data_IF_842285734438
#
_entry.id   IF_842285734438
#
_cell.length_a   1.000
_cell.length_b   1.000
_cell.length_c   1.000
_cell.angle_alpha   90.00
_cell.angle_beta   90.00
_cell.angle_gamma   90.00
#
_symmetry.space_group_name_H-M   'P 1'
#
loop_
_entity.id
_entity.type
_entity.pdbx_description
1 polymer ?
#
# COMPACT_ATOMS: atom_id res chain seq x y z
N UNK A 1 -19.84 -10.02 20.14
CA UNK A 1 -18.97 -8.99 20.62
C UNK A 1 -17.58 -8.50 19.66
N UNK A 2 -18.51 -7.83 18.78
CA UNK A 2 -17.68 -8.02 17.33
C UNK A 2 -16.46 -6.59 17.65
N UNK A 3 -15.08 -7.09 17.97
CA UNK A 3 -13.83 -6.78 18.23
C UNK A 3 -13.44 -6.56 16.87
N UNK A 4 -13.79 -5.50 15.86
CA UNK A 4 -13.65 -4.74 14.70
C UNK A 4 -12.49 -4.57 14.91
N UNK A 5 -11.27 -4.63 14.46
CA UNK A 5 -9.72 -4.40 14.32
C UNK A 5 -9.33 -3.41 13.67
N UNK A 6 -9.31 -1.97 14.75
CA UNK A 6 -8.78 -0.92 14.36
C UNK A 6 -7.62 -1.07 13.22
N UNK A 7 -7.62 -0.96 11.91
CA UNK A 7 -6.27 -1.71 11.20
C UNK A 7 -5.53 -0.52 11.44
N UNK A 8 -6.32 1.05 11.46
CA UNK A 8 -4.86 2.16 11.93
C UNK A 8 -3.69 2.13 12.31
N UNK A 9 -3.76 1.95 13.73
CA UNK A 9 -3.03 1.91 14.66
C UNK A 9 -1.81 1.32 14.27
N UNK A 10 -1.80 0.47 13.71
CA UNK A 10 -0.07 -0.34 13.12
C UNK A 10 -0.03 0.33 11.90
N UNK A 11 -0.63 0.88 11.16
CA UNK A 11 -0.36 1.13 9.20
C UNK A 11 0.22 2.48 9.39
N UNK A 12 1.38 2.51 8.53
CA UNK A 12 1.76 3.20 8.36
C UNK A 12 1.49 4.40 7.36
N UNK A 13 1.86 5.38 7.37
CA UNK A 13 1.34 6.80 6.42
C UNK A 13 1.80 6.50 4.82
N UNK A 14 1.00 6.15 4.15
CA UNK A 14 1.23 5.91 2.29
C UNK A 14 2.35 7.24 1.61
N UNK A 15 2.42 8.63 2.46
CA UNK A 15 2.95 9.56 1.74
C UNK A 15 4.47 9.45 2.64
N UNK A 16 4.68 8.42 3.61
CA UNK A 16 5.89 8.26 3.61
C UNK A 16 6.61 6.69 3.33
N UNK A 17 5.84 5.97 2.92
CA UNK A 17 6.15 4.36 2.07
C UNK A 17 6.90 4.90 0.75
N UNK A 18 8.30 4.29 0.52
CA UNK A 18 8.92 4.15 -0.38
C UNK A 18 8.85 3.33 -1.70
N UNK A 19 8.44 3.34 -2.65
CA UNK A 19 8.25 2.09 -3.90
C UNK A 19 9.26 0.83 -3.57
N UNK A 20 8.79 -0.39 -3.80
CA UNK A 20 9.53 -1.80 -3.67
C UNK A 20 10.14 -2.14 -4.69
N UNK A 21 11.07 -2.90 -4.67
CA UNK A 21 11.08 -3.31 -6.38
C UNK A 21 9.97 -4.25 -7.08
N UNK A 22 9.48 -5.21 -6.06
CA UNK A 22 7.81 -5.96 -6.40
C UNK A 22 7.15 -5.56 -5.45
N UNK A 23 6.28 -5.23 -6.02
CA UNK A 23 4.93 -4.23 -5.79
C UNK A 23 3.84 -5.71 -5.76
N UNK A 24 2.89 -5.92 -4.89
CA UNK A 24 1.50 -6.30 -4.81
C UNK A 24 0.63 -5.48 -3.60
N UNK A 25 -0.35 -5.53 -4.46
CA UNK A 25 -1.07 -4.53 -3.41
C UNK A 25 -2.31 -5.51 -2.98
N UNK A 26 -2.81 -5.38 -1.91
CA UNK A 26 -4.15 -6.19 -1.37
C UNK A 26 -4.89 -5.44 -0.58
N UNK A 27 -6.29 -5.45 -1.15
CA UNK A 27 -7.07 -4.44 -1.00
C UNK A 27 -8.23 -5.36 -0.17
N UNK A 28 -9.17 -4.49 1.05
CA UNK A 28 -10.34 -5.49 1.65
C UNK A 28 -11.58 -4.56 1.08
N UNK A 29 -12.33 -5.64 1.76
CA UNK A 29 -14.08 -4.99 0.95
C UNK A 29 -14.64 -4.19 2.02
N UNK A 30 -14.86 -3.44 1.62
CA UNK A 30 -15.81 -2.49 2.20
C UNK A 30 -16.65 -2.55 3.46
N UNK A 31 -16.98 -3.65 3.18
CA UNK A 31 -17.54 -4.39 4.63
C UNK A 31 -16.75 -4.58 5.80
N UNK A 32 -15.78 -5.17 5.63
CA UNK A 32 -14.84 -6.23 6.61
C UNK A 32 -13.59 -5.81 6.48
N UNK A 33 -12.85 -5.01 5.34
CA UNK A 33 -11.64 -5.16 5.21
C UNK A 33 -11.03 -6.39 4.75
N UNK A 34 -9.82 -6.45 5.22
CA UNK A 34 -8.79 -7.37 4.74
C UNK A 34 -8.86 -8.76 5.80
N UNK A 35 -8.84 -9.94 5.63
CA UNK A 35 -9.06 -10.72 6.71
C UNK A 35 -7.82 -11.16 7.68
N UNK A 36 -7.32 -11.49 8.52
CA UNK A 36 -6.56 -11.83 9.44
C UNK A 36 -5.44 -12.45 8.63
N UNK A 37 -6.11 -13.80 7.80
CA UNK A 37 -4.71 -14.38 6.82
C UNK A 37 -4.33 -13.77 5.82
N UNK A 38 -4.67 -12.94 4.98
CA UNK A 38 -4.04 -11.74 4.18
C UNK A 38 -3.07 -10.70 5.26
N UNK A 39 -3.61 -10.55 6.19
CA UNK A 39 -2.75 -9.33 6.82
C UNK A 39 -1.67 -9.99 7.37
N UNK A 40 -1.54 -11.24 8.00
CA UNK A 40 -0.31 -11.90 7.99
C UNK A 40 0.76 -11.95 7.14
N UNK A 41 0.13 -12.08 5.77
CA UNK A 41 1.01 -12.06 4.35
C UNK A 41 1.64 -11.35 3.80
N UNK A 42 0.94 -10.20 4.32
CA UNK A 42 1.26 -8.66 4.16
C UNK A 42 2.89 -8.35 4.85
N UNK A 43 3.95 -8.02 4.11
CA UNK A 43 4.83 -7.39 4.31
C UNK A 43 4.96 -5.84 5.16
N UNK A 44 3.95 -5.34 4.88
CA UNK A 44 3.99 -4.00 5.38
C UNK A 44 2.25 -3.59 5.27
N UNK A 45 1.90 -2.71 6.09
CA UNK A 45 0.10 -2.25 6.12
C UNK A 45 0.44 -1.01 5.99
N UNK A 46 -0.31 -0.51 4.71
CA UNK A 46 -0.06 1.40 5.02
C UNK A 46 -1.44 1.95 4.47
N UNK A 47 -2.05 2.65 4.92
CA UNK A 47 -2.89 4.27 4.99
C UNK A 47 -2.84 5.36 4.71
N UNK A 48 -3.92 5.38 4.14
CA UNK A 48 -4.11 7.30 3.39
C UNK A 48 -4.70 7.47 4.33
N UNK A 49 -4.43 8.84 5.30
CA UNK A 49 -4.68 9.75 6.29
C UNK A 49 -6.02 10.13 6.09
N UNK A 50 -7.27 10.02 6.71
CA UNK A 50 -8.50 10.84 6.45
C UNK A 50 -8.98 11.50 7.79
N UNK A 51 -9.98 12.67 7.01
CA UNK A 51 -10.42 13.39 8.32
C UNK A 51 -12.10 13.40 8.33
N UNK A 52 -12.09 13.35 7.46
CA UNK A 52 -13.77 13.57 6.67
C UNK A 52 -14.93 12.06 6.67
N UNK A 53 -14.00 11.15 6.01
CA UNK A 53 -14.84 9.79 5.90
C UNK A 53 -14.10 8.92 6.88
N UNK A 54 -14.56 7.60 7.10
CA UNK A 54 -14.17 6.28 7.51
C UNK A 54 -13.59 5.75 6.78
N UNK A 55 -13.97 5.78 5.48
CA UNK A 55 -13.36 4.55 4.19
C UNK A 55 -13.94 5.21 3.09
N UNK A 56 -12.76 5.08 2.17
CA UNK A 56 -12.94 5.11 0.58
C UNK A 56 -13.28 3.90 0.17
N UNK A 57 -13.83 4.24 -1.05
CA UNK A 57 -14.14 2.90 -2.14
C UNK A 57 -12.72 2.59 -2.88
N UNK A 58 -12.75 1.16 -2.50
CA UNK A 58 -11.64 0.54 -2.65
C UNK A 58 -11.00 0.48 -4.25
N UNK A 59 -11.58 0.92 -5.44
CA UNK A 59 -10.97 1.56 -6.42
C UNK A 59 -10.28 2.95 -6.50
N UNK A 60 -11.48 3.77 -5.49
CA UNK A 60 -10.30 5.32 -5.29
C UNK A 60 -9.37 5.44 -4.29
N UNK A 61 -9.10 3.87 -3.91
CA UNK A 61 -8.02 3.87 -2.60
C UNK A 61 -6.77 3.02 -3.37
N UNK A 62 -7.38 1.97 -4.34
CA UNK A 62 -6.67 1.05 -4.93
C UNK A 62 -5.52 2.69 -6.23
N UNK A 63 -6.15 3.39 -6.41
CA UNK A 63 -5.88 4.25 -7.58
C UNK A 63 -4.57 5.48 -6.77
N UNK A 64 -5.06 5.88 -5.61
CA UNK A 64 -4.13 6.86 -4.99
C UNK A 64 -2.62 5.95 -4.55
N UNK A 65 -2.60 4.53 -4.40
CA UNK A 65 -1.85 3.42 -4.45
C UNK A 65 -0.41 3.42 -5.50
N UNK A 66 -1.19 2.95 -6.63
CA UNK A 66 -0.57 3.04 -7.71
C UNK A 66 -0.15 4.41 -8.03
N UNK A 67 -1.00 5.51 -8.25
CA UNK A 67 -0.44 6.77 -8.29
C UNK A 67 1.00 6.63 -7.80
N UNK A 68 1.03 6.86 -6.16
CA UNK A 68 1.59 7.03 -5.03
C UNK A 68 2.73 6.40 -5.89
N UNK A 69 3.14 5.26 -5.80
CA UNK A 69 4.08 4.27 -6.36
C UNK A 69 4.69 4.30 -7.59
N UNK A 70 3.70 4.64 -8.23
CA UNK A 70 4.70 4.38 -10.04
C UNK A 70 5.20 6.20 -10.63
N UNK A 71 4.01 6.83 -9.37
CA UNK A 71 5.05 8.56 -9.93
C UNK A 71 6.30 8.57 -9.39
N UNK A 72 6.68 7.88 -8.07
CA UNK A 72 8.18 7.90 -7.55
C UNK A 72 8.95 7.45 -7.97
N UNK A 73 8.63 6.45 -9.01
CA UNK A 73 9.40 5.52 -10.04
C UNK A 73 9.87 6.10 -11.28
N UNK A 74 9.35 7.59 -11.70
CA UNK A 74 9.51 8.41 -12.64
C UNK A 74 10.52 9.31 -12.96
N UNK A 75 10.74 9.45 -11.02
CA UNK A 75 12.51 10.46 -10.73
C UNK A 75 13.39 9.17 -10.40
N UNK A 76 13.08 7.87 -10.21
CA UNK A 76 14.31 6.90 -9.82
C UNK A 76 14.74 6.28 -11.62
N UNK A 77 15.79 7.40 -12.30
CA UNK A 77 16.61 6.59 -13.70
C UNK A 77 17.09 4.83 -12.76
N UNK A 78 16.44 4.11 -14.01
CA UNK A 78 16.83 3.16 -13.79
C UNK A 78 18.79 2.54 -13.08
N UNK A 79 19.50 2.57 -12.34
CA UNK A 79 20.96 2.57 -12.99
C UNK A 79 21.32 1.27 -14.13
N UNK A 80 21.84 1.41 -14.81
CA UNK A 80 21.94 0.31 -15.81
C UNK A 80 23.02 -0.57 -15.19
N UNK A 81 22.78 -1.95 -15.04
CA UNK A 81 23.52 -2.98 -14.89
C UNK A 81 24.57 -2.94 -15.49
N UNK A 82 25.62 -2.87 -14.78
CA UNK A 82 26.84 -2.94 -15.64
C UNK A 82 27.44 -3.88 -15.79
N UNK A 83 26.85 -5.06 -16.71
CA UNK A 83 27.17 -6.17 -17.53
C UNK A 83 28.92 -5.75 -18.00
N UNK A 84 29.47 -6.75 -17.27
CA UNK A 84 31.57 -6.29 -17.59
C UNK A 84 31.35 -7.59 -18.71
N UNK A 85 31.83 -7.30 -19.95
CA UNK A 85 32.38 -8.76 -21.03
C UNK A 85 33.98 -9.02 -19.86
N UNK A 86 33.74 -10.26 -20.08
CA UNK A 86 34.70 -11.35 -20.44
C UNK A 86 35.67 -11.03 -21.76
#
# INVERSE_FOLDING_TARGET
SDGGIQTTELAEPLGRADRPARLALLFGNEANGLGPEWLELCDRRLTIPMQAADSLNVAVAAGIFLHHFTTTALGATPSAQSVSPS
#
